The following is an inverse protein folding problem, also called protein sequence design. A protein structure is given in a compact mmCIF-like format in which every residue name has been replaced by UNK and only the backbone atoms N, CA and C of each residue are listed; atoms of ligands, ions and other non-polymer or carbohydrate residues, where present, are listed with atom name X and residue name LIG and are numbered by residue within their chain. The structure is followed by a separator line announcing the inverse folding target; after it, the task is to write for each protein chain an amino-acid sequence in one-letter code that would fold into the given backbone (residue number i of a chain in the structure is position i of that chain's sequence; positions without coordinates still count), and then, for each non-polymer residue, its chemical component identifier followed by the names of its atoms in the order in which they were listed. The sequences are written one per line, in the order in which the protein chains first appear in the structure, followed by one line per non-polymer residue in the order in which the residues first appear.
data_IF_865104224363
#
_entry.id   IF_865104224363
#
_cell.length_a   1.000
_cell.length_b   1.000
_cell.length_c   1.000
_cell.angle_alpha   90.00
_cell.angle_beta   90.00
_cell.angle_gamma   90.00
#
_symmetry.space_group_name_H-M   'P 1'
#
loop_
_entity.id
_entity.type
_entity.pdbx_description
1 polymer ?
#
# COMPACT_ATOMS: atom_id res chain seq x y z
N UNK A 1 32.30 19.13 6.49
CA UNK A 1 31.95 19.24 4.69
C UNK A 1 30.90 18.50 3.84
N UNK A 2 29.17 18.72 3.89
CA UNK A 2 28.64 17.65 3.58
C UNK A 2 28.42 18.05 2.26
N UNK A 3 28.83 16.33 1.41
CA UNK A 3 28.65 16.00 0.22
C UNK A 3 27.08 15.94 -0.39
N UNK A 4 26.32 16.75 -0.96
CA UNK A 4 25.34 16.93 -1.46
C UNK A 4 25.62 15.67 -2.69
N UNK A 5 24.77 14.99 -2.72
CA UNK A 5 24.75 13.51 -3.98
C UNK A 5 23.72 14.24 -4.71
N UNK A 6 24.86 14.03 -6.11
CA UNK A 6 24.26 14.32 -7.20
C UNK A 6 23.41 13.63 -8.12
N UNK A 7 22.90 13.86 -8.43
CA UNK A 7 22.14 13.06 -9.43
C UNK A 7 22.86 11.68 -9.96
N UNK A 8 23.74 12.18 -10.56
CA UNK A 8 24.70 11.43 -11.16
C UNK A 8 25.45 10.42 -10.19
N UNK A 9 25.69 10.49 -8.99
CA UNK A 9 25.98 10.24 -7.86
C UNK A 9 25.56 9.21 -7.52
N UNK A 10 23.86 9.05 -7.77
CA UNK A 10 22.36 7.71 -7.26
C UNK A 10 22.77 7.05 -8.57
N UNK A 11 22.75 7.46 -9.98
CA UNK A 11 22.82 6.09 -11.23
C UNK A 11 23.68 5.75 -11.25
N UNK A 12 25.04 5.74 -10.36
CA UNK A 12 25.94 5.18 -10.54
C UNK A 12 25.79 4.20 -9.42
N UNK A 13 25.45 4.59 -8.26
CA UNK A 13 25.18 3.83 -7.02
C UNK A 13 23.87 2.99 -7.72
N UNK A 14 23.54 2.67 -8.57
CA UNK A 14 22.01 2.51 -8.82
C UNK A 14 22.66 1.09 -10.10
N UNK A 15 23.87 1.35 -10.70
CA UNK A 15 24.07 0.82 -11.74
C UNK A 15 25.58 -0.37 -11.14
N UNK A 16 25.70 0.30 -10.13
CA UNK A 16 27.10 -0.65 -9.31
C UNK A 16 25.91 -1.76 -8.66
N UNK A 17 24.69 -1.40 -8.21
CA UNK A 17 24.10 -2.52 -6.93
C UNK A 17 23.37 -2.99 -8.21
N UNK A 18 23.05 -2.87 -9.37
CA UNK A 18 22.81 -3.83 -10.34
C UNK A 18 23.65 -5.12 -10.80
N UNK A 19 25.00 -4.81 -10.78
CA UNK A 19 26.10 -5.19 -11.41
C UNK A 19 26.22 -6.73 -10.36
N UNK A 20 26.10 -6.00 -9.13
CA UNK A 20 26.32 -6.58 -7.89
C UNK A 20 25.56 -7.59 -7.51
N UNK A 21 24.15 -7.71 -8.04
CA UNK A 21 23.35 -8.69 -7.56
C UNK A 21 23.36 -9.69 -9.07
N UNK A 22 23.18 -9.23 -10.25
CA UNK A 22 23.71 -10.23 -11.28
C UNK A 22 24.31 -11.23 -10.90
N UNK A 23 25.42 -11.12 -10.24
CA UNK A 23 26.52 -12.45 -10.20
C UNK A 23 26.23 -13.69 -9.51
N UNK A 24 25.48 -13.12 -8.50
CA UNK A 24 25.16 -14.09 -7.13
C UNK A 24 23.52 -14.98 -8.00
N UNK A 25 22.97 -14.12 -8.75
CA UNK A 25 22.00 -14.40 -9.98
C UNK A 25 22.67 -15.76 -11.09
N UNK A 26 23.27 -15.36 -11.35
CA UNK A 26 24.14 -16.03 -12.53
C UNK A 26 24.56 -17.43 -11.64
N UNK A 27 25.19 -17.16 -10.77
CA UNK A 27 25.88 -18.62 -10.12
C UNK A 27 24.71 -19.39 -9.16
N UNK A 28 23.77 -19.26 -9.11
CA UNK A 28 22.64 -19.50 -8.46
C UNK A 28 22.40 -19.25 -7.31
N UNK A 29 23.51 -18.66 -6.32
CA UNK A 29 23.49 -18.13 -5.18
C UNK A 29 22.25 -17.72 -4.48
N UNK A 30 21.86 -18.12 -4.20
CA UNK A 30 20.16 -17.56 -3.21
C UNK A 30 20.24 -16.74 -2.21
N UNK A 31 21.56 -17.70 -0.88
CA UNK A 31 22.38 -16.86 0.20
C UNK A 31 22.38 -15.30 -0.33
N UNK A 32 23.16 -15.46 -0.97
CA UNK A 32 24.17 -14.00 -1.45
C UNK A 32 23.20 -13.28 -2.08
N UNK A 33 22.22 -13.52 -2.65
CA UNK A 33 21.51 -12.29 -3.53
C UNK A 33 20.14 -12.04 -2.27
N UNK A 34 19.88 -13.26 -1.51
CA UNK A 34 19.22 -12.57 -0.53
C UNK A 34 19.36 -11.60 0.60
N UNK A 35 20.81 -11.97 0.82
CA UNK A 35 21.42 -10.80 1.83
C UNK A 35 21.85 -9.53 1.01
N UNK A 36 22.12 -9.34 -0.03
CA UNK A 36 22.18 -8.76 -0.49
C UNK A 36 21.11 -7.71 -0.97
N UNK A 37 19.61 -8.25 -0.99
CA UNK A 37 18.56 -7.28 -0.92
C UNK A 37 18.30 -6.79 0.19
N UNK A 38 18.54 -7.58 1.44
CA UNK A 38 18.05 -7.35 2.65
C UNK A 38 18.96 -5.82 2.82
N UNK A 39 20.06 -6.16 2.70
CA UNK A 39 21.17 -4.61 2.81
C UNK A 39 21.12 -3.82 2.08
N UNK A 40 20.25 -4.13 1.09
CA UNK A 40 20.15 -3.07 0.08
C UNK A 40 18.56 -2.22 0.48
N UNK A 41 17.62 -2.98 0.73
CA UNK A 41 16.38 -2.54 0.35
C UNK A 41 16.51 -1.40 2.17
N UNK A 42 17.21 -2.03 3.38
CA UNK A 42 17.32 -1.11 4.93
C UNK A 42 17.61 0.50 4.75
N UNK A 43 17.89 0.73 3.39
CA UNK A 43 17.90 2.31 2.98
C UNK A 43 16.69 2.89 2.66
N UNK A 44 15.95 2.40 2.88
CA UNK A 44 14.38 3.34 3.08
C UNK A 44 13.46 3.65 3.54
N UNK A 45 13.88 3.17 5.16
CA UNK A 45 13.24 3.58 6.12
C UNK A 45 12.89 4.78 6.89
N UNK A 46 14.22 6.20 6.35
CA UNK A 46 14.05 7.25 6.69
C UNK A 46 12.80 7.74 5.34
N UNK A 47 11.94 7.42 5.77
CA UNK A 47 10.80 8.64 5.03
C UNK A 47 10.04 9.33 6.49
N UNK A 48 10.78 9.62 7.12
CA UNK A 48 10.30 11.25 7.81
C UNK A 48 10.43 12.04 6.21
N UNK A 49 9.46 12.06 5.79
CA UNK A 49 9.33 13.19 4.86
C UNK A 49 9.60 13.97 5.42
N UNK A 50 10.21 14.62 5.39
CA UNK A 50 10.87 16.49 5.83
C UNK A 50 9.81 17.37 5.83
N UNK A 51 9.11 17.30 6.74
CA UNK A 51 8.15 18.04 7.08
C UNK A 51 8.87 19.85 7.13
N UNK A 52 7.68 20.17 6.26
CA UNK A 52 8.35 21.90 5.82
C UNK A 52 7.21 22.61 5.88
N UNK A 53 7.44 24.04 6.51
CA UNK A 53 6.18 25.36 6.37
C UNK A 53 6.22 25.37 4.95
N UNK A 54 4.87 26.62 4.79
CA UNK A 54 4.42 26.98 3.49
C UNK A 54 5.52 27.25 2.86
N UNK A 55 6.41 28.24 2.77
CA UNK A 55 7.73 28.13 2.27
C UNK A 55 9.00 27.20 1.72
N UNK A 56 8.89 26.13 2.10
CA UNK A 56 9.40 24.55 2.00
C UNK A 56 10.58 24.96 2.72
N UNK A 57 10.89 25.58 3.97
CA UNK A 57 11.95 25.38 4.77
C UNK A 57 11.41 24.21 5.88
N UNK A 58 12.61 23.06 6.32
CA UNK A 58 11.86 21.88 7.06
C UNK A 58 11.98 22.46 8.45
N UNK A 59 10.77 21.34 9.03
CA UNK A 59 10.42 21.99 10.73
C UNK A 59 11.51 20.73 11.56
N UNK A 60 12.19 21.40 12.13
CA UNK A 60 13.40 20.60 13.25
C UNK A 60 12.37 20.08 14.49
N UNK A 61 11.74 20.69 15.05
CA UNK A 61 11.16 21.26 16.26
C UNK A 61 9.47 19.93 15.88
N UNK A 62 10.01 19.19 16.85
CA UNK A 62 8.46 18.24 16.88
C UNK A 62 7.05 19.10 17.22
N UNK A 63 7.49 19.60 18.26
CA UNK A 63 6.38 20.28 18.27
C UNK A 63 5.70 20.96 17.22
N UNK A 64 6.33 21.96 16.41
CA UNK A 64 5.64 22.38 15.52
C UNK A 64 5.50 21.68 14.25
N UNK A 65 6.31 20.28 13.97
CA UNK A 65 5.62 19.20 13.10
C UNK A 65 4.38 19.13 13.08
N UNK A 66 3.85 19.15 14.36
CA UNK A 66 2.23 18.25 14.91
C UNK A 66 1.50 19.90 14.86
N UNK A 67 1.97 20.58 14.72
CA UNK A 67 0.92 21.63 14.38
C UNK A 67 0.56 22.12 13.01
N UNK A 68 1.70 21.78 12.12
CA UNK A 68 2.25 21.78 10.91
C UNK A 68 0.98 21.02 10.41
N UNK A 69 0.95 19.53 10.82
CA UNK A 69 0.56 18.28 10.21
C UNK A 69 -1.40 18.99 10.33
N UNK A 70 -1.28 19.55 11.78
CA UNK A 70 -2.73 19.93 12.04
C UNK A 70 -3.50 20.78 11.25
N UNK A 71 -2.87 22.05 11.09
CA UNK A 71 -2.90 22.73 9.81
C UNK A 71 -3.10 22.26 8.60
N UNK A 72 -2.15 21.27 7.53
CA UNK A 72 -2.86 20.98 6.62
C UNK A 72 -3.57 19.65 6.60
N UNK A 73 -4.01 18.79 7.50
CA UNK A 73 -5.49 18.44 7.29
C UNK A 73 -6.83 19.34 7.80
N UNK A 74 -6.48 20.16 8.61
CA UNK A 74 -7.58 21.28 8.68
C UNK A 74 -7.72 21.77 6.83
N UNK A 75 -6.70 21.96 6.46
CA UNK A 75 -7.03 22.72 5.16
C UNK A 75 -7.31 21.88 3.74
N UNK A 76 -6.96 20.59 3.63
CA UNK A 76 -7.04 19.30 3.03
C UNK A 76 -8.91 18.59 3.27
N UNK A 77 -9.13 18.71 4.86
CA UNK A 77 -10.25 18.40 5.16
C UNK A 77 -11.61 19.38 5.60
N UNK A 78 -11.24 20.37 5.43
CA UNK A 78 -12.18 21.60 5.42
C UNK A 78 -13.61 21.47 3.92
N UNK A 79 -14.43 20.39 4.09
CA UNK A 79 -15.36 20.13 3.31
C UNK A 79 -16.18 21.49 3.69
N UNK A 80 -16.98 21.97 2.76
CA UNK A 80 -18.06 22.51 3.37
C UNK A 80 -19.14 21.78 3.74
N UNK A 81 -20.04 22.22 4.58
CA UNK A 81 -21.07 21.64 5.18
C UNK A 81 -21.70 20.96 4.01
N UNK A 82 -22.06 19.69 4.01
CA UNK A 82 -23.00 18.87 3.54
C UNK A 82 -24.23 19.76 2.95
N UNK A 83 -24.31 19.58 1.72
CA UNK A 83 -25.57 20.53 1.47
C UNK A 83 -26.47 19.64 1.49
N UNK A 84 -27.72 20.25 2.77
CA UNK A 84 -28.99 19.74 3.07
C UNK A 84 -29.51 18.81 2.42
N UNK A 85 -29.11 18.71 0.61
CA UNK A 85 -30.03 18.04 -0.39
C UNK A 85 -29.60 16.86 -0.77
N UNK A 86 -28.44 16.04 1.09
CA UNK A 86 -28.48 14.76 0.53
C UNK A 86 -29.81 14.59 1.72
N UNK A 87 -30.69 14.05 1.01
CA UNK A 87 -31.33 12.87 2.10
C UNK A 87 -31.03 12.22 2.78
N UNK A 88 -30.82 11.98 3.71
CA UNK A 88 -30.29 10.70 4.58
C UNK A 88 -31.53 9.42 4.01
N UNK A 89 -30.53 8.73 3.40
CA UNK A 89 -31.02 7.20 3.38
C UNK A 89 -31.26 6.82 4.64
N UNK A 90 -32.77 6.45 4.82
CA UNK A 90 -33.08 6.16 6.28
C UNK A 90 -32.86 4.36 6.43
N UNK A 91 -31.63 4.47 7.02
CA UNK A 91 -31.25 3.30 7.97
C UNK A 91 -31.58 1.89 7.91
N UNK A 92 -32.77 2.43 7.68
CA UNK A 92 -34.05 0.95 7.65
C UNK A 92 -34.41 0.50 6.41
N UNK A 93 -33.72 1.26 4.98
CA UNK A 93 -34.24 0.76 3.68
C UNK A 93 -33.17 -0.71 3.80
N UNK A 94 -34.32 -2.08 3.63
CA UNK A 94 -34.32 -3.13 3.50
C UNK A 94 -33.03 -3.54 2.44
N UNK A 95 -31.84 -4.08 2.62
CA UNK A 95 -31.19 -4.19 1.63
C UNK A 95 -31.87 -5.40 1.17
N UNK A 96 -31.80 -5.83 -0.68
CA UNK A 96 -32.59 -6.22 -1.12
C UNK A 96 -31.81 -7.98 -1.16
N UNK A 97 -30.51 -7.62 -0.04
CA UNK A 97 -29.04 -8.70 -0.11
C UNK A 97 -29.50 -9.61 0.70
N UNK A 98 -29.55 -10.87 1.29
CA UNK A 98 -30.20 -11.79 2.53
C UNK A 98 -27.82 -10.91 2.95
N UNK A 99 -29.01 -11.22 4.13
CA UNK A 99 -26.84 -10.74 5.50
C UNK A 99 -26.96 -12.10 6.04
N UNK A 100 -27.56 -13.31 5.94
CA UNK A 100 -27.25 -14.51 6.45
C UNK A 100 -26.10 -14.86 5.51
N UNK A 101 -25.06 -16.23 6.53
CA UNK A 101 -24.06 -16.15 5.81
C UNK A 101 -24.23 -17.38 4.39
N UNK A 102 -23.63 -16.97 3.69
CA UNK A 102 -23.77 -17.71 2.07
C UNK A 102 -23.69 -19.39 2.46
N UNK A 103 -24.60 -20.23 1.85
CA UNK A 103 -24.77 -21.44 1.80
C UNK A 103 -23.44 -22.62 1.16
N UNK A 104 -23.60 -23.38 1.73
CA UNK A 104 -22.39 -24.14 0.94
C UNK A 104 -22.56 -24.59 -0.82
N UNK A 105 -23.57 -24.78 -1.30
CA UNK A 105 -24.02 -24.42 -2.59
C UNK A 105 -23.96 -23.73 -3.31
N UNK A 106 -24.02 -21.91 -2.61
CA UNK A 106 -23.67 -21.06 -3.10
C UNK A 106 -22.18 -20.42 -3.38
N UNK A 107 -21.38 -20.99 -2.01
CA UNK A 107 -20.15 -20.83 -2.04
C UNK A 107 -19.62 -22.24 -3.38
N UNK A 108 -20.20 -23.23 -3.83
CA UNK A 108 -19.76 -23.82 -4.56
C UNK A 108 -19.61 -23.47 -5.81
N UNK A 109 -20.86 -23.27 -6.58
CA UNK A 109 -21.44 -22.33 -7.24
C UNK A 109 -20.70 -21.38 -7.99
N UNK A 110 -20.31 -20.29 -6.96
CA UNK A 110 -19.53 -19.33 -7.14
C UNK A 110 -18.14 -20.00 -7.22
N UNK A 111 -17.64 -20.96 -6.80
CA UNK A 111 -16.14 -21.04 -7.15
C UNK A 111 -16.13 -21.71 -8.29
N UNK A 112 -16.88 -22.80 -8.81
CA UNK A 112 -16.84 -23.85 -10.24
C UNK A 112 -17.15 -22.23 -11.39
N UNK A 113 -18.05 -21.25 -10.74
CA UNK A 113 -18.37 -19.98 -12.24
C UNK A 113 -16.87 -18.86 -12.13
N UNK A 114 -16.28 -18.96 -10.82
CA UNK A 114 -14.63 -18.46 -10.73
C UNK A 114 -13.55 -19.21 -12.14
N UNK A 115 -13.69 -18.49 -13.36
CA UNK A 115 -12.88 -19.11 -14.19
C UNK A 115 -11.18 -19.09 -13.51
N UNK A 116 -10.45 -19.86 -13.92
CA UNK A 116 -8.73 -20.03 -13.75
C UNK A 116 -8.41 -19.02 -13.93
N UNK A 117 -7.46 -18.63 -13.39
CA UNK A 117 -6.97 -16.97 -13.44
C UNK A 117 -7.80 -15.88 -14.18
N UNK A 118 -9.48 -16.14 -13.58
CA UNK A 118 -9.74 -14.81 -13.55
C UNK A 118 -9.99 -14.03 -12.17
N UNK A 119 -10.20 -13.14 -12.20
CA UNK A 119 -10.63 -12.21 -10.91
C UNK A 119 -11.83 -12.08 -10.50
N UNK A 120 -12.58 -11.96 -9.23
CA UNK A 120 -13.61 -12.75 -8.95
C UNK A 120 -14.90 -10.93 -9.33
N UNK A 121 -15.43 -11.32 -10.54
CA UNK A 121 -16.12 -10.27 -10.73
C UNK A 121 -16.78 -9.71 -10.13
N UNK A 122 -17.31 -8.18 -10.41
CA UNK A 122 -17.59 -7.07 -9.55
C UNK A 122 -17.46 -6.91 -8.00
N UNK A 123 -17.08 -7.69 -7.21
CA UNK A 123 -16.57 -7.37 -5.95
C UNK A 123 -15.69 -7.68 -5.45
N UNK A 124 -14.20 -7.19 -6.21
CA UNK A 124 -13.22 -7.10 -5.97
C UNK A 124 -12.30 -7.58 -5.51
N UNK A 125 -12.71 -9.15 -4.78
CA UNK A 125 -12.44 -9.02 -3.66
C UNK A 125 -11.10 -10.45 -4.22
N UNK A 126 -9.79 -10.47 -3.89
CA UNK A 126 -8.82 -10.70 -3.79
C UNK A 126 -8.53 -12.63 -3.85
N UNK A 127 -8.67 -13.24 -4.60
CA UNK A 127 -8.47 -14.34 -4.37
C UNK A 127 -7.45 -15.02 -3.18
N UNK A 128 -6.77 -14.08 -2.42
CA UNK A 128 -5.45 -14.38 -1.39
C UNK A 128 -6.71 -14.81 -0.26
N UNK A 129 -7.92 -14.33 0.14
CA UNK A 129 -9.08 -14.88 0.83
C UNK A 129 -9.41 -16.18 1.04
N UNK A 130 -9.23 -16.78 0.30
CA UNK A 130 -9.40 -18.60 -0.13
C UNK A 130 -8.29 -19.07 0.36
N UNK A 131 -6.34 -18.71 0.04
CA UNK A 131 -5.54 -19.32 -0.15
C UNK A 131 -5.06 -19.67 1.50
N UNK A 132 -5.51 -20.62 2.38
CA UNK A 132 -4.81 -22.14 2.65
C UNK A 132 -6.01 -22.73 3.55
N UNK A 133 -6.32 -23.66 3.70
CA UNK A 133 -7.43 -24.32 4.34
C UNK A 133 -7.78 -25.35 3.55
N UNK A 134 -7.48 -26.84 3.47
CA UNK A 134 -7.76 -27.86 3.03
C UNK A 134 -9.29 -28.31 3.63
N UNK A 135 -10.16 -28.18 3.06
CA UNK A 135 -11.63 -28.37 3.69
C UNK A 135 -11.37 -29.85 3.16
N UNK A 136 -11.19 -30.39 3.73
CA UNK A 136 -11.47 -31.61 3.59
C UNK A 136 -13.52 -32.08 4.42
N UNK A 137 -13.94 -32.13 2.84
CA UNK A 137 -15.09 -33.20 3.15
C UNK A 137 -15.09 -34.04 4.01
#
# INVERSE_FOLDING_TARGET
MLRILTAQDREIKWTTRKSEMERPVAMGNSRKLFHLIRVTSRKALDVSETICEADGLPIHNQQRRLERWAEHFKEQFSWPPASALHKAIPANVPLSVTTDPPSEEEIRREIQALGRHKAPGTVGLPTALFKDGEIKL
#
